data_IF_610417827359
#
_entry.id   IF_610417827359
#
_cell.length_a   1.000
_cell.length_b   1.000
_cell.length_c   1.000
_cell.angle_alpha   90.00
_cell.angle_beta   90.00
_cell.angle_gamma   90.00
#
_symmetry.space_group_name_H-M   'P 1'
#
loop_
_entity.id
_entity.type
_entity.pdbx_description
1 polymer ?
#
# COMPACT_ATOMS: atom_id res chain seq x y z
N UNK A 1 16.48 -1.98 14.53
CA UNK A 1 15.01 -2.96 14.56
C UNK A 1 13.98 -2.79 13.16
N UNK A 2 14.92 -2.16 11.85
CA UNK A 2 14.01 -2.51 10.62
C UNK A 2 14.71 -3.77 9.94
N UNK A 3 13.85 -4.30 8.99
CA UNK A 3 14.18 -5.26 8.11
C UNK A 3 13.28 -6.43 8.68
N UNK A 4 12.47 -6.57 10.22
CA UNK A 4 12.31 -7.39 10.61
C UNK A 4 11.06 -8.25 10.19
N UNK A 5 9.99 -7.88 9.01
CA UNK A 5 8.98 -7.70 8.37
C UNK A 5 7.66 -7.12 9.09
N UNK A 6 7.63 -6.26 10.22
CA UNK A 6 6.81 -5.40 11.14
C UNK A 6 6.36 -4.41 10.39
N UNK A 7 6.88 -4.05 9.09
CA UNK A 7 5.62 -2.86 8.14
C UNK A 7 5.06 -3.86 7.10
N UNK A 8 5.39 -5.06 6.97
CA UNK A 8 4.77 -6.04 5.78
C UNK A 8 3.80 -6.28 6.89
N UNK A 9 4.14 -6.69 8.30
CA UNK A 9 2.57 -7.13 8.72
C UNK A 9 1.73 -6.00 9.14
N UNK A 10 2.18 -4.68 9.37
CA UNK A 10 1.48 -3.88 9.76
C UNK A 10 0.27 -3.70 8.64
N UNK A 11 0.87 -3.90 7.32
CA UNK A 11 -0.11 -3.80 5.84
C UNK A 11 -0.96 -4.77 5.57
N UNK A 12 -0.93 -6.09 6.02
CA UNK A 12 -0.89 -7.07 6.09
C UNK A 12 -2.59 -6.89 6.99
N UNK A 13 -2.06 -6.86 8.37
CA UNK A 13 -3.21 -6.77 9.18
C UNK A 13 -4.42 -5.23 8.79
N UNK A 14 -3.90 -4.37 8.26
CA UNK A 14 -4.48 -3.16 7.38
C UNK A 14 -6.03 -3.68 6.58
N UNK A 15 -5.08 -4.57 5.68
CA UNK A 15 -5.56 -5.03 4.86
C UNK A 15 -6.59 -6.34 4.90
N UNK A 16 -6.85 -6.67 6.06
CA UNK A 16 -7.41 -8.03 6.59
C UNK A 16 -8.63 -7.49 7.36
N UNK A 17 -8.25 -6.03 7.93
CA UNK A 17 -9.11 -5.37 8.46
C UNK A 17 -10.03 -5.16 7.49
N UNK A 18 -9.84 -4.58 6.86
CA UNK A 18 -11.22 -3.51 5.72
C UNK A 18 -11.56 -4.91 4.65
N UNK A 19 -10.78 -6.20 4.77
CA UNK A 19 -11.78 -7.08 3.52
C UNK A 19 -12.33 -8.33 4.54
N UNK A 20 -12.34 -8.30 6.06
CA UNK A 20 -12.98 -9.15 6.64
C UNK A 20 -14.22 -8.09 7.56
N UNK A 21 -13.74 -7.00 7.82
CA UNK A 21 -14.68 -6.01 8.42
C UNK A 21 -15.88 -5.22 7.46
N UNK A 22 -16.86 -5.82 6.90
CA UNK A 22 -17.70 -5.40 5.80
C UNK A 22 -18.24 -4.23 6.43
N UNK A 23 -18.76 -3.38 7.60
CA UNK A 23 -18.80 -2.28 7.85
C UNK A 23 -18.22 -0.67 7.24
N UNK A 24 -17.09 -0.93 6.61
CA UNK A 24 -16.82 -0.20 5.49
C UNK A 24 -16.30 -0.49 4.43
N UNK A 25 -17.24 -0.76 3.63
CA UNK A 25 -16.89 -1.13 2.36
C UNK A 25 -15.65 0.24 1.48
N UNK A 26 -14.59 -0.59 1.75
CA UNK A 26 -13.19 -0.01 1.42
C UNK A 26 -13.03 -0.58 -0.62
N UNK A 27 -12.83 -0.18 -1.20
CA UNK A 27 -12.17 -0.17 -2.58
C UNK A 27 -10.56 -0.36 -2.96
N UNK A 28 -9.79 0.55 -2.27
CA UNK A 28 -8.56 0.39 -2.49
C UNK A 28 -8.12 1.41 -1.26
N UNK A 29 -6.70 0.94 -0.90
CA UNK A 29 -5.57 1.93 0.22
C UNK A 29 -4.82 2.69 -0.28
N UNK A 30 -4.88 3.95 0.32
CA UNK A 30 -3.56 4.66 -0.44
C UNK A 30 -2.44 4.76 0.21
N UNK A 31 -1.44 5.23 -0.23
CA UNK A 31 -0.33 5.76 0.67
C UNK A 31 0.33 6.93 -0.36
N UNK A 32 0.77 7.91 0.56
CA UNK A 32 2.16 9.03 0.07
C UNK A 32 3.07 8.15 0.80
N UNK A 33 4.09 7.80 -0.72
CA UNK A 33 5.31 7.31 -0.18
C UNK A 33 6.40 8.55 -0.19
N UNK A 34 7.10 8.38 0.67
CA UNK A 34 8.71 9.26 0.83
C UNK A 34 8.84 9.34 -0.57
N UNK A 35 9.14 10.07 -1.26
CA UNK A 35 9.81 9.64 -2.82
C UNK A 35 11.59 9.28 -2.86
N UNK A 36 11.67 8.49 -2.55
CA UNK A 36 12.93 7.95 -2.27
C UNK A 36 13.20 6.43 -3.10
N UNK A 37 14.02 5.94 -3.56
CA UNK A 37 13.80 4.67 -3.72
C UNK A 37 13.98 2.92 -2.82
N UNK A 38 14.10 3.46 -1.67
CA UNK A 38 13.84 2.25 -0.69
C UNK A 38 12.68 1.83 -0.24
N UNK A 39 11.50 3.70 0.23
CA UNK A 39 10.47 3.95 0.24
C UNK A 39 9.61 3.17 -0.56
N UNK A 40 9.90 3.45 -1.71
CA UNK A 40 9.09 3.20 -2.86
C UNK A 40 8.71 1.52 -2.96
N UNK A 41 10.25 0.97 -3.30
CA UNK A 41 10.26 -0.52 -3.34
C UNK A 41 9.56 -0.99 -2.39
N UNK A 42 9.98 -0.28 -1.06
CA UNK A 42 8.55 -1.39 -0.38
C UNK A 42 7.47 -1.54 -0.41
N UNK A 43 6.48 -0.52 -1.14
CA UNK A 43 5.48 -0.45 -1.13
C UNK A 43 5.28 -0.80 -2.08
N UNK A 44 5.80 -1.15 -3.57
CA UNK A 44 5.88 -1.89 -4.60
C UNK A 44 6.25 -3.19 -4.37
N UNK A 45 6.49 -3.80 -3.45
CA UNK A 45 7.05 -4.68 -3.07
C UNK A 45 5.66 -5.74 -2.52
N UNK A 46 4.75 -5.19 -1.53
CA UNK A 46 3.76 -4.99 -0.88
C UNK A 46 2.77 -5.11 -1.35
N UNK A 47 3.12 -4.64 -3.00
CA UNK A 47 1.74 -4.73 -4.22
C UNK A 47 1.15 -3.52 -4.61
N UNK A 48 1.96 -2.31 -3.59
CA UNK A 48 0.99 -0.81 -4.06
C UNK A 48 1.39 -0.47 -5.75
N UNK A 49 0.64 0.13 -6.33
CA UNK A 49 0.72 0.81 -7.66
C UNK A 49 1.16 2.05 -7.45
N UNK A 50 2.02 3.10 -8.24
CA UNK A 50 1.75 4.48 -8.57
C UNK A 50 0.84 5.03 -9.24
N UNK A 51 0.34 5.78 -8.75
CA UNK A 51 -1.28 6.90 -8.87
C UNK A 51 -1.02 7.18 -10.28
N UNK A 52 0.25 8.13 -10.55
CA UNK A 52 0.72 8.53 -11.32
C UNK A 52 1.99 8.98 -11.93
N UNK A 53 2.53 9.28 -13.08
CA UNK A 53 4.22 9.94 -13.24
C UNK A 53 4.32 11.12 -12.77
N UNK A 54 3.31 12.00 -12.92
CA UNK A 54 2.92 13.37 -12.76
C UNK A 54 3.69 13.59 -11.17
N UNK A 55 3.83 13.25 -10.64
CA UNK A 55 4.56 13.37 -9.13
C UNK A 55 5.66 12.66 -9.05
N UNK A 56 6.49 11.87 -9.81
CA UNK A 56 7.87 11.68 -10.01
C UNK A 56 8.83 12.12 -9.44
N UNK A 57 8.77 13.70 -9.46
CA UNK A 57 9.70 14.53 -8.99
C UNK A 57 9.29 15.28 -7.77
N UNK A 58 8.36 14.96 -7.45
CA UNK A 58 7.88 15.67 -6.65
C UNK A 58 8.18 14.88 -4.82
N UNK A 59 8.01 15.79 -3.66
CA UNK A 59 8.65 14.75 -2.14
C UNK A 59 8.10 13.89 -1.97
N UNK A 60 6.86 12.87 -2.40
CA UNK A 60 6.18 11.94 -1.71
C UNK A 60 5.52 11.41 -3.85
N UNK A 61 5.42 10.41 -3.26
CA UNK A 61 4.85 9.96 -4.54
C UNK A 61 3.48 8.85 -4.13
N UNK A 62 2.32 9.16 -5.12
CA UNK A 62 1.31 8.45 -3.92
C UNK A 62 0.68 7.36 -5.22
N UNK A 63 0.84 6.17 -3.92
CA UNK A 63 0.28 4.97 -4.58
C UNK A 63 -0.53 4.44 -3.80
N UNK A 64 -1.46 3.14 -4.69
CA UNK A 64 -2.42 2.91 -3.81
C UNK A 64 -2.86 0.97 -4.10
N UNK A 65 -3.10 0.64 -3.26
CA UNK A 65 -3.46 -1.24 -3.27
C UNK A 65 -5.10 -1.30 -3.93
N UNK A 66 -5.78 -1.92 -4.76
CA UNK A 66 -6.74 -2.24 -4.88
C UNK A 66 -7.37 -3.71 -4.18
N UNK A 67 -8.33 -3.36 -3.07
CA UNK A 67 -8.63 -4.71 -2.21
C UNK A 67 -9.94 -5.64 -2.90
N UNK A 68 -10.23 -5.18 -3.97
CA UNK A 68 -11.10 -6.34 -4.68
C UNK A 68 -10.26 -7.67 -5.08
N UNK A 69 -8.81 -7.76 -5.11
CA UNK A 69 -8.60 -8.64 -6.15
C UNK A 69 -7.69 -9.90 -4.97
N UNK A 70 -8.22 -9.63 -3.89
CA UNK A 70 -7.84 -9.94 -2.65
C UNK A 70 -9.07 -11.38 -2.00
N UNK A 71 -10.38 -10.83 -3.09
CA UNK A 71 -11.68 -11.62 -2.57
C UNK A 71 -11.60 -12.93 -3.30
N UNK A 72 -10.59 -13.25 -4.13
CA UNK A 72 -11.16 -14.63 -4.82
C UNK A 72 -9.96 -15.39 -5.10
N UNK A 73 -8.70 -15.37 -4.11
CA UNK A 73 -7.68 -16.22 -4.11
C UNK A 73 -7.66 -17.28 -2.69
#
# INVERSE_FOLDING_TARGET
MQGQGIGTFIINFIMDTFLNYKVARCQFITVDSLNNPKTNLFYEKNGFIYQTVLDMSSSTRRMYIPLKLYQEA
#
